data_IF_769909876416
#
_entry.id   IF_769909876416
#
_cell.length_a   1.000
_cell.length_b   1.000
_cell.length_c   1.000
_cell.angle_alpha   90.00
_cell.angle_beta   90.00
_cell.angle_gamma   90.00
#
_symmetry.space_group_name_H-M   'P 1'
#
loop_
_entity.id
_entity.type
_entity.pdbx_description
1 polymer ?
#
# COMPACT_ATOMS: atom_id res chain seq x y z
N UNK A 1 27.75 29.90 27.91
CA UNK A 1 28.23 28.52 27.97
C UNK A 1 26.36 27.66 28.12
N UNK A 2 25.58 28.96 28.98
CA UNK A 2 24.56 28.55 28.75
C UNK A 2 23.53 28.59 28.11
N UNK A 3 23.84 29.98 27.00
CA UNK A 3 23.01 30.08 26.09
C UNK A 3 23.64 29.19 24.73
N UNK A 4 24.05 28.14 24.28
CA UNK A 4 24.85 26.94 23.62
C UNK A 4 23.80 26.12 23.95
N UNK A 5 23.91 25.53 24.87
CA UNK A 5 23.30 24.29 25.43
C UNK A 5 21.68 24.37 25.43
N UNK A 6 21.08 25.91 25.31
CA UNK A 6 19.77 26.32 24.73
C UNK A 6 19.26 26.22 23.60
N UNK A 7 20.79 27.00 22.77
CA UNK A 7 20.36 26.52 21.10
C UNK A 7 20.27 25.11 20.75
N UNK A 8 21.20 24.61 21.47
CA UNK A 8 20.91 22.56 21.24
C UNK A 8 19.45 22.51 21.43
N UNK A 9 19.14 22.74 22.53
CA UNK A 9 17.82 21.78 23.15
C UNK A 9 16.55 22.48 21.83
N UNK A 10 16.92 23.96 21.66
CA UNK A 10 15.68 24.30 20.21
C UNK A 10 15.54 23.68 19.17
N UNK A 11 17.04 23.38 18.83
CA UNK A 11 17.06 22.80 17.55
C UNK A 11 16.50 21.31 17.48
N UNK A 12 16.40 20.61 18.82
CA UNK A 12 16.36 19.40 18.93
C UNK A 12 14.59 19.25 18.93
N UNK A 13 14.19 20.32 19.84
CA UNK A 13 12.76 20.26 19.67
C UNK A 13 12.29 20.46 18.51
N UNK A 14 12.48 21.28 17.55
CA UNK A 14 12.48 21.59 16.20
C UNK A 14 12.46 20.81 15.16
N UNK A 15 13.04 19.54 15.41
CA UNK A 15 13.32 18.22 14.35
C UNK A 15 11.99 17.29 14.65
N UNK A 16 11.40 17.18 16.01
CA UNK A 16 10.61 16.39 16.27
C UNK A 16 8.72 17.14 15.98
N UNK A 17 8.84 18.23 15.75
CA UNK A 17 7.54 18.89 15.09
C UNK A 17 6.61 17.78 14.12
N UNK A 18 7.45 17.36 12.51
CA UNK A 18 6.95 17.20 11.20
C UNK A 18 6.10 16.12 11.62
N UNK A 19 6.73 14.83 12.02
CA UNK A 19 6.50 13.60 12.16
C UNK A 19 4.67 12.93 12.11
N UNK A 20 4.00 13.86 12.32
CA UNK A 20 2.56 13.40 12.77
C UNK A 20 1.26 13.52 11.21
N UNK A 21 2.17 14.44 10.35
CA UNK A 21 0.71 14.98 9.28
C UNK A 21 1.11 13.35 8.19
N UNK A 22 2.03 12.61 7.94
CA UNK A 22 1.96 11.98 6.82
C UNK A 22 1.86 10.27 7.29
N UNK A 23 0.83 9.60 7.66
CA UNK A 23 0.65 8.66 7.95
C UNK A 23 -0.32 7.98 7.14
N UNK A 24 -1.00 8.71 6.20
CA UNK A 24 -1.56 8.04 5.14
C UNK A 24 -1.18 8.39 3.74
N UNK A 25 0.08 9.24 3.39
CA UNK A 25 1.04 8.90 2.63
C UNK A 25 2.08 7.66 2.76
N UNK A 26 2.31 7.68 3.95
CA UNK A 26 3.28 7.02 4.30
C UNK A 26 2.82 5.31 4.38
N UNK A 27 1.12 5.23 4.23
CA UNK A 27 0.79 3.51 4.14
C UNK A 27 0.57 3.86 2.22
N UNK A 28 -0.16 4.52 1.54
CA UNK A 28 0.38 4.12 0.16
C UNK A 28 1.49 3.69 -0.39
N UNK A 29 2.25 4.54 0.33
CA UNK A 29 3.96 4.54 -0.45
C UNK A 29 4.15 2.61 0.18
N UNK A 30 3.95 2.35 1.35
CA UNK A 30 4.29 0.94 1.98
C UNK A 30 3.69 -0.07 1.14
N UNK A 31 2.53 0.20 0.21
CA UNK A 31 1.65 -0.64 0.05
C UNK A 31 2.28 -0.75 -1.21
N UNK A 32 2.63 0.35 -2.31
CA UNK A 32 3.29 0.56 -3.21
C UNK A 32 4.93 -0.22 -3.50
N UNK A 33 5.68 -0.27 -2.63
CA UNK A 33 6.83 -0.85 -2.24
C UNK A 33 6.77 -2.33 -1.97
N UNK A 34 5.45 -2.74 -1.26
CA UNK A 34 5.12 -4.30 -0.90
C UNK A 34 4.72 -4.41 -2.24
N UNK A 35 3.90 -3.97 -2.88
CA UNK A 35 3.71 -4.49 -4.33
C UNK A 35 5.26 -4.76 -4.97
N UNK A 36 5.88 -3.79 -5.39
CA UNK A 36 6.97 -3.39 -5.99
C UNK A 36 7.72 -4.74 -5.77
N UNK A 37 8.14 -4.51 -4.53
CA UNK A 37 8.84 -6.30 -4.04
C UNK A 37 8.07 -7.56 -3.79
N UNK A 38 7.15 -7.73 -4.10
CA UNK A 38 6.30 -8.57 -4.45
C UNK A 38 5.98 -9.32 -2.86
N UNK A 39 6.08 -8.68 -1.83
CA UNK A 39 5.80 -8.93 -0.57
C UNK A 39 4.24 -9.06 -0.03
N UNK A 40 3.34 -10.23 0.23
CA UNK A 40 2.57 -10.37 0.10
C UNK A 40 2.11 -10.63 1.75
N UNK A 41 3.01 -10.34 2.56
CA UNK A 41 2.85 -10.38 3.90
C UNK A 41 2.96 -8.60 4.50
N UNK A 42 3.81 -8.00 3.67
CA UNK A 42 3.82 -6.14 4.08
C UNK A 42 2.50 -5.92 3.80
N UNK A 43 1.93 -6.26 2.00
CA UNK A 43 0.76 -5.74 1.82
C UNK A 43 -0.67 -6.10 2.37
N UNK A 44 0.06 -7.41 3.02
CA UNK A 44 -1.53 -7.87 4.02
C UNK A 44 -2.39 -7.19 4.97
N UNK A 45 -0.70 -6.77 5.93
CA UNK A 45 -0.81 -5.36 6.71
C UNK A 45 -1.75 -4.50 6.32
N UNK A 46 -2.52 -4.26 5.74
CA UNK A 46 -3.01 -3.09 5.15
C UNK A 46 -4.42 -3.66 4.66
N UNK A 47 -4.91 -4.88 5.01
CA UNK A 47 -5.87 -5.63 4.48
C UNK A 47 -7.19 -5.37 5.10
N UNK A 48 -8.35 -5.18 4.67
CA UNK A 48 -9.26 -5.19 5.60
C UNK A 48 -9.52 -6.68 6.18
N UNK A 49 -10.91 -6.66 7.12
CA UNK A 49 -10.64 -8.32 7.80
C UNK A 49 -11.31 -9.20 6.56
N UNK A 50 -12.04 -8.61 5.93
CA UNK A 50 -12.53 -9.69 4.16
C UNK A 50 -11.85 -8.61 3.16
N UNK A 51 -11.84 -9.09 2.46
CA UNK A 51 -11.48 -8.18 1.29
C UNK A 51 -11.66 -9.01 -0.37
N UNK A 52 -12.00 -8.52 -0.65
CA UNK A 52 -12.03 -8.85 -2.66
C UNK A 52 -10.96 -8.73 -3.40
N UNK A 53 -10.88 -9.96 -3.96
CA UNK A 53 -9.56 -10.15 -4.26
C UNK A 53 -9.97 -11.17 -5.88
N UNK A 54 -9.45 -10.29 -6.75
CA UNK A 54 -9.21 -10.79 -8.28
C UNK A 54 -7.76 -10.80 -8.37
N UNK A 55 -7.18 -11.93 -8.74
CA UNK A 55 -6.13 -12.41 -9.32
C UNK A 55 -6.24 -13.41 -10.59
N UNK A 56 -5.57 -12.24 -11.61
CA UNK A 56 -5.73 -13.13 -13.07
C UNK A 56 -7.16 -13.65 -13.31
N UNK A 57 -8.40 -13.40 -12.93
CA UNK A 57 -9.65 -13.89 -13.12
C UNK A 57 -10.27 -14.64 -12.36
N UNK A 58 -9.47 -15.00 -11.10
CA UNK A 58 -9.53 -16.10 -10.30
C UNK A 58 -10.08 -14.79 -9.09
N UNK A 59 -11.77 -14.93 -9.26
CA UNK A 59 -12.22 -13.59 -8.15
C UNK A 59 -12.98 -14.39 -7.05
N UNK A 60 -12.73 -13.91 -5.86
CA UNK A 60 -13.09 -14.39 -4.64
C UNK A 60 -13.53 -12.98 -3.32
N UNK A 61 -14.14 -13.23 -2.37
CA UNK A 61 -14.10 -12.81 -1.23
C UNK A 61 -13.48 -13.57 0.13
N UNK A 62 -12.17 -13.16 0.73
CA UNK A 62 -11.25 -13.68 1.20
C UNK A 62 -10.79 -13.30 2.63
N UNK A 63 -10.67 -13.67 3.78
CA UNK A 63 -10.10 -13.31 4.70
C UNK A 63 -9.03 -13.07 4.68
N UNK A 64 -7.99 -11.58 5.28
CA UNK A 64 -6.90 -11.30 5.26
C UNK A 64 -5.78 -12.16 5.41
N UNK A 65 -6.07 -13.52 5.99
CA UNK A 65 -4.73 -14.70 6.13
C UNK A 65 -5.07 -15.13 4.68
N UNK A 66 -6.38 -15.73 3.91
CA UNK A 66 -6.31 -16.30 2.92
C UNK A 66 -5.75 -15.44 1.89
N UNK A 67 -6.08 -14.13 2.00
CA UNK A 67 -5.70 -13.02 0.63
C UNK A 67 -4.17 -13.70 1.02
N UNK A 68 -3.74 -12.93 1.75
CA UNK A 68 -2.01 -12.94 1.60
C UNK A 68 -1.85 -14.64 1.40
N UNK A 69 -2.17 -15.37 1.44
CA UNK A 69 -1.72 -16.98 1.17
C UNK A 69 -2.00 -16.91 -0.96
N UNK A 70 -3.11 -16.74 -1.36
CA UNK A 70 -3.14 -16.34 -2.72
C UNK A 70 -2.21 -15.28 -3.55
N UNK A 71 -2.06 -14.61 -2.80
CA UNK A 71 -1.11 -13.20 -3.17
C UNK A 71 0.62 -13.91 -3.36
N UNK A 72 0.88 -14.64 -1.99
CA UNK A 72 1.72 -15.53 -2.09
C UNK A 72 2.22 -16.08 -2.66
N UNK A 73 1.50 -16.43 -3.46
CA UNK A 73 1.50 -17.74 -4.46
C UNK A 73 1.56 -16.72 -5.59
N UNK A 74 0.96 -15.80 -6.37
CA UNK A 74 0.75 -14.85 -7.19
C UNK A 74 2.73 -14.38 -7.56
N UNK A 75 2.50 -13.59 -6.60
CA UNK A 75 4.00 -13.25 -6.38
C UNK A 75 5.24 -13.97 -6.86
N UNK A 76 4.97 -15.36 -6.44
CA UNK A 76 5.63 -16.42 -6.59
C UNK A 76 6.27 -16.80 -7.82
N UNK A 77 4.91 -17.16 -9.23
CA UNK A 77 5.01 -17.56 -10.20
C UNK A 77 4.74 -16.02 -10.88
N UNK A 78 4.47 -14.93 -10.34
CA UNK A 78 4.55 -13.94 -11.22
C UNK A 78 5.57 -12.92 -10.56
N UNK A 79 7.21 -13.00 -10.52
CA UNK A 79 8.01 -12.23 -9.85
C UNK A 79 8.12 -10.90 -10.22
N UNK A 80 8.31 -9.95 -9.55
CA UNK A 80 7.88 -8.23 -9.56
C UNK A 80 9.52 -8.05 -10.15
N UNK A 81 9.62 -7.36 -11.13
CA UNK A 81 10.16 -6.42 -11.96
C UNK A 81 10.57 -5.33 -11.96
N UNK A 82 8.82 -4.68 -11.08
CA UNK A 82 8.37 -3.26 -10.82
C UNK A 82 7.11 -3.40 -10.65
N UNK A 83 6.79 -1.92 -9.58
CA UNK A 83 5.14 -1.61 -9.74
C UNK A 83 5.37 0.30 -9.47
N UNK A 84 4.56 0.61 -10.56
CA UNK A 84 4.25 2.14 -10.27
C UNK A 84 3.01 2.40 -10.71
N UNK A 85 2.43 3.20 -9.83
CA UNK A 85 1.29 3.79 -10.19
C UNK A 85 0.83 5.21 -11.13
N UNK A 86 0.18 4.64 -11.69
CA UNK A 86 -0.59 5.54 -12.79
C UNK A 86 -1.82 6.65 -12.78
N UNK A 87 -2.48 6.63 -12.00
CA UNK A 87 -4.01 7.10 -11.73
C UNK A 87 -4.16 6.69 -10.33
N UNK A 88 -5.02 7.73 -10.04
CA UNK A 88 -5.66 8.20 -8.47
C UNK A 88 -6.68 8.78 -8.90
N UNK A 89 -7.96 8.20 -8.08
CA UNK A 89 -9.25 9.02 -7.76
C UNK A 89 -9.67 9.12 -6.19
N UNK A 90 -10.49 9.74 -5.56
CA UNK A 90 -10.87 10.32 -4.63
C UNK A 90 -12.25 9.88 -4.57
N UNK A 91 -13.08 8.92 -4.13
CA UNK A 91 -14.65 9.29 -5.25
C UNK A 91 -15.47 9.89 -3.39
N UNK A 92 -14.96 9.63 -2.16
CA UNK A 92 -15.35 10.71 -1.40
C UNK A 92 -13.85 10.98 0.04
N UNK A 93 -14.15 11.65 0.54
CA UNK A 93 -12.99 12.07 1.86
C UNK A 93 -12.60 10.24 2.10
N UNK A 94 -13.53 9.55 2.27
CA UNK A 94 -12.95 8.04 2.76
C UNK A 94 -12.51 6.74 1.75
N UNK A 95 -12.97 6.82 0.69
CA UNK A 95 -12.62 6.18 -0.21
C UNK A 95 -11.76 6.69 -1.46
N UNK A 96 -10.54 5.74 -1.87
CA UNK A 96 -9.76 5.96 -2.27
C UNK A 96 -9.61 4.99 -3.61
N UNK A 97 -9.22 5.41 -4.96
CA UNK A 97 -9.00 4.07 -6.01
C UNK A 97 -7.88 4.39 -6.56
N UNK A 98 -6.55 3.67 -6.71
CA UNK A 98 -5.48 3.46 -7.22
C UNK A 98 -5.50 2.69 -8.48
N UNK A 99 -4.69 3.24 -9.31
CA UNK A 99 -4.29 1.99 -10.83
C UNK A 99 -2.52 1.98 -10.56
N UNK A 100 -2.37 1.29 -11.22
CA UNK A 100 -1.16 0.79 -11.36
C UNK A 100 -0.25 -0.32 -12.20
N UNK A 101 0.62 -0.31 -12.52
CA UNK A 101 1.12 -1.24 -13.56
C UNK A 101 1.92 -2.53 -13.07
N UNK A 102 2.33 -3.41 -12.52
CA UNK A 102 2.84 -4.40 -12.32
C UNK A 102 3.59 -5.30 -13.48
N UNK A 103 4.69 -5.17 -13.55
CA UNK A 103 5.65 -5.76 -14.33
C UNK A 103 5.93 -6.94 -14.38
N UNK A 104 6.10 -7.78 -15.20
CA UNK A 104 6.72 -8.86 -14.72
C UNK A 104 7.42 -9.21 -16.18
N UNK A 105 8.76 -10.49 -16.24
CA UNK A 105 9.32 -10.66 -17.36
C UNK A 105 8.08 -11.21 -18.17
N UNK A 106 6.98 -11.93 -18.29
CA UNK A 106 6.34 -12.36 -19.14
C UNK A 106 5.07 -11.35 -19.53
N UNK A 107 4.87 -10.61 -18.58
CA UNK A 107 3.37 -9.72 -18.42
C UNK A 107 3.43 -8.70 -18.03
N UNK A 108 2.78 -7.77 -18.15
CA UNK A 108 1.91 -6.49 -17.20
C UNK A 108 0.35 -6.54 -16.97
N UNK A 109 0.60 -6.34 -15.54
CA UNK A 109 -0.57 -6.71 -15.28
C UNK A 109 -1.30 -5.35 -14.29
N UNK A 110 -2.42 -5.34 -14.71
CA UNK A 110 -2.81 -3.96 -14.36
C UNK A 110 -3.38 -3.82 -12.84
N UNK A 111 -3.62 -2.85 -11.75
CA UNK A 111 -3.49 -3.16 -10.56
C UNK A 111 -4.43 -2.57 -10.36
N UNK A 112 -5.05 -2.85 -9.47
CA UNK A 112 -6.77 -1.80 -9.03
C UNK A 112 -6.65 -2.04 -7.34
N UNK A 113 -6.38 -0.75 -6.65
CA UNK A 113 -6.54 -0.89 -5.56
C UNK A 113 -7.44 -0.31 -4.54
N UNK A 114 -8.30 -0.56 -4.06
CA UNK A 114 -9.32 0.20 -3.20
C UNK A 114 -9.28 0.39 -1.79
N UNK A 115 -8.95 1.64 -1.22
CA UNK A 115 -9.24 1.46 -0.12
C UNK A 115 -10.24 2.76 0.82
N UNK A 116 -9.88 2.18 1.86
CA UNK A 116 -11.20 2.95 2.69
C UNK A 116 -10.33 3.49 3.66
N UNK A 117 -9.89 4.87 3.84
CA UNK A 117 -9.61 6.15 5.14
C UNK A 117 -10.59 6.12 6.09
N UNK A 118 -10.29 6.23 7.36
CA UNK A 118 -11.46 6.64 8.73
C UNK A 118 -10.55 7.06 9.80
N UNK A 119 -10.16 8.19 9.37
CA UNK A 119 -9.58 8.51 10.62
C UNK A 119 -7.99 8.06 10.09
N UNK A 120 -7.35 7.79 11.18
CA UNK A 120 -6.31 7.05 11.00
C UNK A 120 -6.33 5.61 10.17
N UNK A 121 -6.97 4.90 10.02
CA UNK A 121 -7.25 3.92 10.18
C UNK A 121 -7.21 3.61 8.21
N UNK A 122 -6.16 3.14 7.57
CA UNK A 122 -6.08 3.19 6.51
C UNK A 122 -6.16 1.12 5.75
N UNK A 123 -7.46 1.13 4.79
CA UNK A 123 -7.79 -0.37 5.24
C UNK A 123 -7.75 -0.78 3.24
N UNK A 124 -7.00 -1.90 2.55
CA UNK A 124 -7.57 -1.83 1.11
C UNK A 124 -8.54 -3.41 1.53
N UNK A 125 -9.79 -2.66 0.81
CA UNK A 125 -10.91 -3.76 0.59
C UNK A 125 -10.83 -4.46 -0.48
N UNK A 126 -10.03 -3.86 -1.39
CA UNK A 126 -10.83 -4.64 -2.52
C UNK A 126 -9.23 -4.79 -3.86
N UNK A 127 -8.86 -5.44 -4.22
CA UNK A 127 -7.43 -5.30 -4.79
C UNK A 127 -7.52 -6.52 -6.06
N UNK A 128 -7.26 -6.32 -7.31
CA UNK A 128 -7.16 -6.83 -8.89
C UNK A 128 -6.11 -6.60 -9.09
N UNK A 129 -5.39 -7.52 -9.79
CA UNK A 129 -4.45 -8.12 -10.91
C UNK A 129 -5.30 -8.50 -11.89
N UNK A 130 -4.93 -7.74 -13.01
CA UNK A 130 -5.36 -8.07 -13.92
C UNK A 130 -4.27 -8.10 -14.87
N UNK A 131 -4.39 -8.76 -16.04
CA UNK A 131 -2.95 -9.46 -17.21
C UNK A 131 -3.81 -8.23 -18.55
N UNK A 132 -2.61 -7.09 -18.78
CA UNK A 132 -3.31 -6.17 -19.22
C UNK A 132 -2.86 -6.49 -21.23
#
# INVERSE_FOLDING_TARGET
MTSVLSLIVSIFLFIQSPAMEIDSLNSIDTVISAIDNGSSSELAKYFDSSISLNVNGSQGDYSKNQAELVLKDFFKKNPSLGFSLVFHSENNPSLSSYIGDYQTAEALFKVFIKVSQQASDFKIYSLEFVKG
#
